data_IF_117279777122
#
_entry.id   IF_117279777122
#
_cell.length_a   1.000
_cell.length_b   1.000
_cell.length_c   1.000
_cell.angle_alpha   90.00
_cell.angle_beta   90.00
_cell.angle_gamma   90.00
#
_symmetry.space_group_name_H-M   'P 1'
#
loop_
_entity.id
_entity.type
_entity.pdbx_description
1 polymer ?
#
# COMPACT_ATOMS: atom_id res chain seq x y z
N UNK A 1 18.73 -2.35 -13.10
CA UNK A 1 17.97 -0.99 -12.26
C UNK A 1 18.21 0.00 -13.41
N UNK A 2 16.83 0.84 -13.02
CA UNK A 2 17.00 2.05 -14.49
C UNK A 2 17.88 2.97 -13.63
N UNK A 3 18.71 3.46 -14.96
CA UNK A 3 19.31 4.80 -14.64
C UNK A 3 19.15 5.66 -13.93
N UNK A 4 17.66 6.61 -14.17
CA UNK A 4 17.16 7.63 -13.62
C UNK A 4 17.01 6.95 -12.02
N UNK A 5 16.30 5.78 -11.83
CA UNK A 5 15.95 5.49 -10.48
C UNK A 5 17.58 5.84 -9.53
N UNK A 6 18.64 5.25 -10.14
CA UNK A 6 20.06 5.30 -9.18
C UNK A 6 20.15 6.74 -9.29
N UNK A 7 19.88 7.72 -10.01
CA UNK A 7 20.64 9.31 -9.90
C UNK A 7 19.58 9.88 -9.10
N UNK A 8 18.19 9.33 -9.13
CA UNK A 8 17.35 9.98 -7.95
C UNK A 8 17.55 9.62 -6.80
N UNK A 9 18.32 8.17 -6.09
CA UNK A 9 18.48 8.00 -5.08
C UNK A 9 20.06 8.83 -5.11
N UNK A 10 20.92 8.43 -5.65
CA UNK A 10 22.14 9.40 -5.13
C UNK A 10 22.21 11.19 -4.86
N UNK A 11 21.01 11.58 -6.04
CA UNK A 11 21.20 13.25 -5.45
C UNK A 11 20.20 13.28 -4.16
N UNK A 12 19.09 12.56 -3.78
CA UNK A 12 18.26 12.10 -2.42
C UNK A 12 19.98 12.63 -1.11
N UNK A 13 20.52 11.34 -1.77
CA UNK A 13 21.44 10.88 -0.35
C UNK A 13 22.45 12.06 -0.55
N UNK A 14 22.97 12.96 -1.76
CA UNK A 14 24.03 13.99 -1.38
C UNK A 14 23.15 15.06 -1.14
N UNK A 15 21.61 15.47 -1.44
CA UNK A 15 21.28 16.40 -0.49
C UNK A 15 20.55 16.09 0.87
N UNK A 16 20.54 15.11 1.43
CA UNK A 16 20.20 14.55 2.77
C UNK A 16 18.65 14.29 2.72
N UNK A 17 18.03 14.21 2.33
CA UNK A 17 16.36 13.52 1.45
C UNK A 17 16.28 13.02 2.00
N UNK A 18 15.00 12.37 2.89
CA UNK A 18 14.50 11.14 3.08
C UNK A 18 13.84 10.69 2.09
N UNK A 19 13.67 9.25 2.72
CA UNK A 19 12.63 8.88 0.97
C UNK A 19 11.26 9.54 0.78
N UNK A 20 10.82 10.06 1.76
CA UNK A 20 8.98 10.99 1.93
C UNK A 20 9.62 12.33 1.06
N UNK A 21 10.46 13.07 1.35
CA UNK A 21 10.90 14.02 0.88
C UNK A 21 10.77 13.95 -0.92
N UNK A 22 11.99 12.83 -1.36
CA UNK A 22 12.36 12.74 -2.61
C UNK A 22 10.69 12.11 -3.03
N UNK A 23 10.04 11.21 -2.70
CA UNK A 23 8.58 11.11 -3.04
C UNK A 23 7.89 12.38 -3.46
N UNK A 24 7.51 13.39 -2.96
CA UNK A 24 7.00 14.82 -2.71
C UNK A 24 7.50 15.48 -3.88
N UNK A 25 8.80 15.40 -3.89
CA UNK A 25 9.57 16.15 -5.27
C UNK A 25 9.39 15.78 -6.47
N UNK A 26 9.10 14.16 -6.71
CA UNK A 26 9.09 13.90 -7.97
C UNK A 26 7.23 14.30 -8.41
N UNK A 27 6.35 14.37 -7.11
CA UNK A 27 4.44 14.43 -7.15
C UNK A 27 4.71 16.09 -7.81
N UNK A 28 5.25 16.93 -7.27
CA UNK A 28 5.62 18.32 -7.66
C UNK A 28 6.05 18.12 -8.79
N UNK A 29 7.09 17.77 -9.42
CA UNK A 29 7.63 18.11 -10.67
C UNK A 29 6.04 17.27 -12.06
N UNK A 30 5.55 16.03 -11.42
CA UNK A 30 4.43 15.10 -12.29
C UNK A 30 2.70 16.52 -12.37
N UNK A 31 2.89 16.95 -11.19
CA UNK A 31 1.68 17.90 -11.31
C UNK A 31 2.17 18.78 -12.14
N UNK A 32 3.71 19.46 -12.26
CA UNK A 32 3.92 20.36 -13.25
C UNK A 32 4.20 20.34 -14.94
N UNK A 33 4.43 18.61 -15.03
CA UNK A 33 4.74 18.18 -16.10
C UNK A 33 3.07 17.77 -16.68
N UNK A 34 2.26 17.52 -15.84
CA UNK A 34 0.47 16.87 -16.03
C UNK A 34 0.94 15.53 -15.86
N UNK A 35 1.38 15.13 -15.79
CA UNK A 35 1.48 13.47 -15.05
C UNK A 35 1.46 12.48 -13.95
N UNK A 36 1.06 13.61 -12.81
CA UNK A 36 0.56 13.15 -11.96
C UNK A 36 -0.47 12.43 -11.58
N UNK A 37 -1.02 12.45 -12.21
CA UNK A 37 -2.31 11.10 -12.60
C UNK A 37 -1.99 9.91 -12.52
N UNK A 38 -0.80 9.83 -13.86
CA UNK A 38 -0.17 8.39 -14.24
C UNK A 38 0.65 7.89 -13.14
N UNK A 39 1.72 8.99 -12.77
CA UNK A 39 2.46 8.33 -11.38
C UNK A 39 1.57 8.14 -10.81
N UNK A 40 0.38 8.24 -9.74
CA UNK A 40 -0.47 7.64 -8.82
C UNK A 40 -1.11 6.53 -9.38
N UNK A 41 -1.22 6.49 -10.60
CA UNK A 41 -1.90 4.99 -10.90
C UNK A 41 -0.39 4.52 -10.48
N UNK A 42 0.26 4.61 -11.34
CA UNK A 42 1.62 3.69 -11.01
C UNK A 42 2.05 3.36 -9.70
N UNK A 43 2.12 4.24 -8.73
CA UNK A 43 2.36 4.07 -7.33
C UNK A 43 1.45 3.48 -6.83
N UNK A 44 0.11 3.02 -6.76
CA UNK A 44 -1.03 2.64 -6.57
C UNK A 44 -0.70 0.98 -7.30
N UNK A 45 -0.41 0.80 -7.92
CA UNK A 45 -0.44 -0.80 -9.01
C UNK A 45 0.71 -1.02 -8.39
N UNK A 46 1.63 -0.45 -7.96
CA UNK A 46 3.14 -1.16 -7.44
C UNK A 46 3.01 -1.16 -5.78
N UNK A 47 2.16 -0.45 -5.19
CA UNK A 47 1.75 -0.81 -4.07
C UNK A 47 1.00 -2.04 -3.79
N UNK A 48 -0.31 -2.25 -4.71
CA UNK A 48 -1.05 -3.52 -4.52
C UNK A 48 0.02 -4.97 -5.45
N UNK A 49 0.64 -4.38 -6.00
CA UNK A 49 1.45 -5.91 -6.18
C UNK A 49 2.38 -6.16 -5.38
N UNK A 50 3.31 -5.08 -4.39
CA UNK A 50 4.07 -5.57 -3.18
C UNK A 50 2.87 -6.39 -2.67
N UNK A 51 1.94 -5.95 -2.12
CA UNK A 51 0.63 -6.51 -1.35
C UNK A 51 0.22 -7.94 -1.65
N UNK A 52 0.42 -7.77 -2.54
CA UNK A 52 -0.20 -9.08 -3.40
C UNK A 52 1.05 -10.30 -2.73
N UNK A 53 2.28 -10.11 -2.39
CA UNK A 53 3.60 -10.86 -2.47
C UNK A 53 3.49 -10.77 -1.29
N UNK A 54 3.11 -9.63 -0.21
CA UNK A 54 3.56 -10.27 1.29
C UNK A 54 2.61 -11.41 1.94
N UNK A 55 3.82 -12.19 2.71
CA UNK A 55 3.23 -13.55 3.39
C UNK A 55 1.90 -13.51 4.02
N UNK A 56 1.23 -14.31 4.44
CA UNK A 56 0.39 -14.44 4.70
C UNK A 56 0.59 -14.07 6.58
N UNK A 57 1.59 -14.29 7.31
CA UNK A 57 1.84 -13.85 8.23
C UNK A 57 1.80 -12.09 8.65
N UNK A 58 2.56 -11.69 7.80
CA UNK A 58 2.62 -10.11 7.17
C UNK A 58 1.25 -9.70 7.62
N UNK A 59 0.72 -10.41 6.35
CA UNK A 59 -1.16 -9.38 6.09
C UNK A 59 -1.89 -9.78 7.64
N UNK A 60 -1.78 -10.62 8.28
CA UNK A 60 -2.47 -10.90 9.46
C UNK A 60 -1.56 -9.95 10.39
N UNK A 61 -0.90 -9.95 10.75
CA UNK A 61 -0.06 -8.64 11.51
C UNK A 61 -0.79 -6.82 11.36
N UNK A 62 -0.37 -7.31 10.44
CA UNK A 62 -1.50 -6.04 9.82
C UNK A 62 -2.84 -5.99 9.86
N UNK A 63 -3.79 -6.72 9.74
CA UNK A 63 -4.73 -6.76 10.19
C UNK A 63 -4.87 -6.56 12.26
N UNK A 64 -4.34 -7.46 12.60
CA UNK A 64 -4.40 -7.26 14.07
C UNK A 64 -3.83 -5.83 14.76
N UNK A 65 -2.94 -5.27 13.98
CA UNK A 65 -2.38 -3.72 14.31
C UNK A 65 -3.32 -2.85 13.81
N UNK A 66 -4.34 -2.58 12.93
CA UNK A 66 -5.44 -2.33 12.64
C UNK A 66 -6.86 -2.48 13.40
N UNK A 67 -6.64 -3.29 14.17
CA UNK A 67 -7.64 -3.67 14.92
C UNK A 67 -8.92 -5.22 14.64
N UNK A 68 -8.15 -5.84 13.64
CA UNK A 68 -9.09 -6.73 13.04
C UNK A 68 -9.09 -7.84 13.44
N UNK A 69 -9.94 -8.98 13.72
CA UNK A 69 -9.54 -9.99 13.61
C UNK A 69 -9.68 -11.01 12.65
N UNK A 70 -8.90 -12.01 12.63
CA UNK A 70 -8.90 -12.85 11.16
C UNK A 70 -8.82 -13.92 11.33
N UNK A 71 -9.68 -14.79 11.03
CA UNK A 71 -10.06 -16.65 10.93
C UNK A 71 -10.33 -17.21 9.61
N UNK A 72 -9.44 -17.81 9.55
CA UNK A 72 -9.87 -18.99 8.57
C UNK A 72 -11.16 -19.73 8.39
N UNK A 73 -11.75 -19.89 7.39
CA UNK A 73 -12.83 -20.90 7.37
C UNK A 73 -12.50 -21.93 7.14
N UNK A 74 -12.00 -21.70 5.14
CA UNK A 74 -11.47 -22.87 5.01
C UNK A 74 -10.16 -22.64 3.72
N UNK A 75 -9.24 -23.47 3.36
CA UNK A 75 -7.95 -23.62 2.82
C UNK A 75 -8.10 -22.17 1.62
N UNK A 76 -7.40 -20.92 2.31
CA UNK A 76 -7.48 -19.52 1.07
C UNK A 76 -8.42 -18.94 1.58
N UNK A 77 -9.70 -18.94 2.20
CA UNK A 77 -10.91 -18.54 2.70
C UNK A 77 -10.79 -18.06 4.11
N UNK A 78 -10.90 -16.44 3.84
CA UNK A 78 -10.54 -15.93 5.31
C UNK A 78 -12.06 -15.34 5.76
N UNK A 79 -12.49 -15.16 7.40
CA UNK A 79 -13.78 -14.02 7.86
C UNK A 79 -12.56 -12.89 8.24
N UNK A 80 -12.60 -11.59 7.92
CA UNK A 80 -12.15 -10.38 8.63
C UNK A 80 -13.26 -9.72 9.52
N UNK A 81 -13.15 -9.75 10.73
CA UNK A 81 -14.38 -8.94 11.58
C UNK A 81 -13.52 -7.71 11.75
N UNK A 82 -14.45 -6.49 11.66
CA UNK A 82 -14.15 -5.20 12.14
C UNK A 82 -13.70 -4.77 13.59
N UNK A 83 -13.36 -4.05 14.12
CA UNK A 83 -13.02 -4.01 15.77
C UNK A 83 -13.71 -3.67 16.34
N UNK A 84 -15.09 -3.55 15.90
CA UNK A 84 -16.70 -3.38 16.80
C UNK A 84 -16.99 -5.13 16.46
N UNK A 85 -16.57 -6.02 15.84
CA UNK A 85 -17.20 -7.54 15.36
C UNK A 85 -17.84 -7.57 14.37
N UNK A 86 -18.36 -6.75 13.46
CA UNK A 86 -19.05 -7.17 12.38
C UNK A 86 -18.34 -7.22 11.24
N UNK A 87 -18.91 -8.61 10.61
CA UNK A 87 -17.97 -8.99 8.94
C UNK A 87 -18.03 -7.70 8.28
N UNK A 88 -16.73 -7.64 8.21
CA UNK A 88 -15.95 -6.44 7.56
C UNK A 88 -15.90 -6.88 6.11
N UNK A 89 -15.60 -8.14 5.75
CA UNK A 89 -15.20 -8.68 4.61
C UNK A 89 -15.47 -9.99 4.30
N UNK A 90 -16.16 -11.00 3.38
CA UNK A 90 -15.51 -12.56 2.87
C UNK A 90 -14.61 -12.72 1.85
N UNK A 91 -13.33 -12.66 1.83
CA UNK A 91 -12.67 -12.56 0.66
C UNK A 91 -11.24 -13.35 0.60
N UNK A 92 -10.18 -13.18 -0.26
CA UNK A 92 -9.57 -13.90 -0.25
C UNK A 92 -8.00 -13.44 1.03
N UNK A 93 -8.26 -12.05 0.78
CA UNK A 93 -7.64 -11.02 1.98
C UNK A 93 -7.79 -9.83 2.34
N UNK A 94 -7.80 -9.40 3.76
CA UNK A 94 -8.58 -7.85 4.05
C UNK A 94 -8.37 -6.81 3.15
N UNK A 95 -6.51 -7.06 3.00
CA UNK A 95 -5.82 -6.00 2.24
C UNK A 95 -6.39 -5.85 0.88
N UNK A 96 -6.87 -7.16 0.33
CA UNK A 96 -7.37 -7.26 -0.80
C UNK A 96 -8.92 -6.61 -1.69
N UNK A 97 -9.76 -6.26 0.04
CA UNK A 97 -10.75 -5.86 -0.12
C UNK A 97 -10.98 -4.36 -0.44
N UNK A 98 -12.30 -4.04 -0.80
CA UNK A 98 -13.02 -2.79 -0.92
C UNK A 98 -12.82 -2.02 0.87
N UNK A 99 -13.80 -2.75 1.60
CA UNK A 99 -13.88 -1.95 2.38
C UNK A 99 -12.09 -1.80 3.31
N UNK A 100 -11.36 -2.45 3.54
CA UNK A 100 -10.25 -1.66 3.96
C UNK A 100 -9.32 -0.80 3.02
N UNK A 101 -9.50 -1.10 1.28
CA UNK A 101 -9.10 -0.11 1.02
C UNK A 101 -9.86 1.21 0.94
N UNK A 102 -11.11 1.17 1.33
CA UNK A 102 -11.73 2.44 2.04
C UNK A 102 -11.65 2.74 3.49
N UNK A 103 -10.87 2.23 3.97
CA UNK A 103 -10.62 2.43 5.84
C UNK A 103 -8.89 3.35 5.87
N UNK A 104 -8.10 3.08 4.77
CA UNK A 104 -6.96 3.56 4.34
C UNK A 104 -7.34 4.47 2.84
N UNK A 105 -7.98 4.92 1.95
CA UNK A 105 -8.25 5.49 1.19
C UNK A 105 -7.92 7.60 2.04
N UNK A 106 -8.56 7.40 3.31
CA UNK A 106 -8.60 8.56 4.16
C UNK A 106 -7.19 9.01 4.69
N UNK A 107 -5.97 8.56 4.93
CA UNK A 107 -5.13 8.85 5.40
C UNK A 107 -4.27 8.96 4.47
#
# INVERSE_FOLDING_TARGET
MNATASSIQALSQEAGWKDSTTLVLIGQWAERTGQASALLQHLNDVARHEEENLSSETKMLRAHTAGYTVRERAPGAFVFNDPDGNDADNGPWPTESAAWNAAYADF
#
